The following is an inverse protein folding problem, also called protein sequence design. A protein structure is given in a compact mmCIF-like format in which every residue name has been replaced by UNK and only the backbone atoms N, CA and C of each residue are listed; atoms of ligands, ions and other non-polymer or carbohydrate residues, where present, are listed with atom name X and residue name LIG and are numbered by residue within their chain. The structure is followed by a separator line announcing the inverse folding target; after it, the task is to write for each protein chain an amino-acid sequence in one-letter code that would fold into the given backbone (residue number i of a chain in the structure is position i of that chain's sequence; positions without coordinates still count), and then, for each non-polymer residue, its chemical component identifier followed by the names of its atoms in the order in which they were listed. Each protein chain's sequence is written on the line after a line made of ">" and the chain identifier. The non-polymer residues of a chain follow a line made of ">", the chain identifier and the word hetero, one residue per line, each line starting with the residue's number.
data_IF_718396785207
#
_entry.id   IF_718396785207
#
_cell.length_a   1.000
_cell.length_b   1.000
_cell.length_c   1.000
_cell.angle_alpha   90.00
_cell.angle_beta   90.00
_cell.angle_gamma   90.00
#
_symmetry.space_group_name_H-M   'P 1'
#
loop_
_entity.id
_entity.type
_entity.pdbx_description
1 polymer ?
#
# COMPACT_ATOMS: atom_id res chain seq x y z
N UNK A 1 8.26 20.92 0.25
CA UNK A 1 8.98 19.73 -0.02
C UNK A 1 7.37 18.54 0.32
N UNK A 2 6.82 18.08 -0.81
CA UNK A 2 5.70 17.10 -0.35
C UNK A 2 6.78 15.58 -0.31
N UNK A 3 6.69 15.42 1.04
CA UNK A 3 6.90 13.76 1.72
C UNK A 3 6.20 12.99 0.86
N UNK A 4 6.81 12.56 0.07
CA UNK A 4 6.27 10.78 -1.04
C UNK A 4 6.15 10.02 0.51
N UNK A 5 4.79 9.21 0.08
CA UNK A 5 4.76 7.95 0.96
C UNK A 5 5.57 6.84 0.60
N UNK A 6 6.56 6.96 -0.71
CA UNK A 6 7.36 5.98 -1.03
C UNK A 6 8.71 6.31 -0.88
N UNK A 7 9.17 5.22 -1.09
CA UNK A 7 10.99 4.58 -1.29
C UNK A 7 11.14 5.64 -2.34
N UNK A 8 12.47 6.58 -2.28
CA UNK A 8 13.13 7.14 -3.65
C UNK A 8 13.49 5.92 -4.94
N UNK A 9 13.43 6.30 -5.87
CA UNK A 9 13.50 5.10 -6.85
C UNK A 9 15.28 4.74 -6.80
N UNK A 10 14.80 3.54 -7.36
CA UNK A 10 16.14 2.39 -7.41
C UNK A 10 16.99 3.15 -7.99
N UNK A 11 18.30 3.43 -8.03
CA UNK A 11 19.34 3.29 -9.03
C UNK A 11 19.14 2.50 -10.38
N UNK A 12 19.89 2.61 -11.08
CA UNK A 12 19.95 2.03 -12.62
C UNK A 12 19.30 2.07 -13.49
N UNK A 13 17.87 3.17 -13.03
CA UNK A 13 16.39 2.64 -13.94
C UNK A 13 16.98 4.40 -15.18
N UNK A 14 16.53 3.49 -16.56
CA UNK A 14 16.71 4.71 -17.51
C UNK A 14 15.44 5.48 -17.27
N UNK A 15 15.86 6.77 -18.63
CA UNK A 15 14.86 7.82 -18.50
C UNK A 15 13.27 7.72 -18.82
N UNK A 16 13.27 6.70 -19.26
CA UNK A 16 11.95 5.90 -19.50
C UNK A 16 11.26 5.61 -18.04
N UNK A 17 11.91 4.49 -17.86
CA UNK A 17 11.45 3.35 -16.61
C UNK A 17 11.17 4.72 -15.42
N UNK A 18 12.30 5.39 -15.28
CA UNK A 18 12.06 6.44 -14.34
C UNK A 18 11.01 7.50 -14.39
N UNK A 19 10.70 8.07 -15.61
CA UNK A 19 9.60 8.62 -16.25
C UNK A 19 8.28 7.91 -15.60
N UNK A 20 7.92 6.78 -16.07
CA UNK A 20 7.20 5.62 -15.76
C UNK A 20 6.52 5.78 -14.14
N UNK A 21 7.77 5.18 -13.41
CA UNK A 21 8.03 5.25 -12.23
C UNK A 21 7.26 6.65 -11.18
N UNK A 22 8.14 8.00 -11.57
CA UNK A 22 7.24 9.02 -11.35
C UNK A 22 6.07 9.53 -11.51
N UNK A 23 5.39 8.78 -12.62
CA UNK A 23 4.06 9.14 -12.64
C UNK A 23 3.09 8.12 -12.43
N UNK A 24 3.33 6.98 -11.62
CA UNK A 24 2.75 6.01 -10.88
C UNK A 24 3.11 6.56 -9.73
N UNK A 25 4.05 7.21 -9.12
CA UNK A 25 4.22 7.46 -7.85
C UNK A 25 3.42 8.78 -7.26
N UNK A 26 3.18 10.01 -8.80
CA UNK A 26 2.69 10.96 -8.23
C UNK A 26 1.13 10.73 -8.30
N UNK A 27 0.30 9.40 -8.99
CA UNK A 27 -0.72 9.12 -8.88
C UNK A 27 -1.30 8.51 -7.38
N UNK A 28 0.04 7.50 -6.96
CA UNK A 28 -0.55 6.93 -5.78
C UNK A 28 -0.47 8.07 -4.68
N UNK A 29 0.36 9.28 -4.58
CA UNK A 29 0.62 10.07 -3.63
C UNK A 29 -0.67 10.59 -3.83
N UNK A 30 -1.23 11.21 -4.39
CA UNK A 30 -2.58 11.89 -4.55
C UNK A 30 -3.35 11.20 -4.54
N UNK A 31 -3.82 10.04 -4.53
CA UNK A 31 -4.83 9.06 -4.09
C UNK A 31 -4.84 9.19 -2.39
N UNK A 32 -3.55 8.67 -2.03
CA UNK A 32 -3.18 8.61 -0.69
C UNK A 32 -3.71 9.99 -0.10
N UNK A 33 -3.31 11.21 0.02
CA UNK A 33 -3.62 12.37 0.27
C UNK A 33 -5.05 13.03 0.01
N UNK A 34 -6.03 12.30 -0.71
CA UNK A 34 -7.44 12.64 -0.82
C UNK A 34 -7.99 11.25 -0.34
N UNK A 35 -7.45 10.39 0.71
CA UNK A 35 -7.80 9.51 1.06
C UNK A 35 -7.68 10.00 3.11
N UNK A 36 -6.53 10.51 2.88
CA UNK A 36 -6.01 11.26 4.37
C UNK A 36 -6.55 12.41 4.54
N UNK A 37 -7.18 13.04 3.21
CA UNK A 37 -7.83 14.63 3.46
C UNK A 37 -9.33 14.33 4.26
N UNK A 38 -10.31 12.82 4.84
CA UNK A 38 -11.40 12.93 5.37
C UNK A 38 -11.55 11.31 6.42
N UNK A 39 -9.88 10.69 5.87
CA UNK A 39 -9.77 9.68 6.26
C UNK A 39 -8.94 8.86 7.05
N UNK A 40 -8.45 7.92 7.59
CA UNK A 40 -7.54 7.68 8.22
C UNK A 40 -6.56 7.29 7.00
N UNK A 41 -4.81 7.27 7.61
CA UNK A 41 -3.81 6.91 7.20
C UNK A 41 -3.99 5.31 6.58
N UNK A 42 -3.92 5.36 4.97
CA UNK A 42 -3.60 3.79 5.11
C UNK A 42 -2.84 2.62 5.69
N UNK A 43 -2.71 1.35 5.86
CA UNK A 43 -2.36 0.77 6.64
C UNK A 43 -0.86 0.36 6.28
N UNK A 44 0.62 -0.06 6.64
CA UNK A 44 1.75 -0.13 6.01
C UNK A 44 1.61 -1.00 4.86
N UNK A 45 0.90 -2.35 5.38
CA UNK A 45 1.07 -3.36 4.39
C UNK A 45 0.32 -2.55 3.01
N UNK A 46 -0.92 -2.20 3.24
CA UNK A 46 -1.57 -1.05 1.59
C UNK A 46 -0.47 -0.25 0.83
N UNK A 47 0.50 0.44 1.79
CA UNK A 47 1.29 1.27 1.60
C UNK A 47 2.64 0.34 0.65
N UNK A 48 2.27 -0.62 1.58
CA UNK A 48 3.77 -1.80 1.12
C UNK A 48 3.18 -2.72 -0.70
N UNK A 49 2.08 -2.59 -0.35
CA UNK A 49 1.50 -3.12 -2.25
C UNK A 49 1.69 -2.02 -3.00
N UNK A 50 1.76 -0.63 -2.66
CA UNK A 50 1.41 0.00 -3.62
C UNK A 50 2.95 0.51 -3.45
N UNK A 51 3.78 0.33 -2.97
CA UNK A 51 5.46 0.69 -3.10
C UNK A 51 5.42 -0.38 -4.43
N UNK A 52 5.09 -1.38 -4.46
CA UNK A 52 5.73 -2.66 -5.61
C UNK A 52 4.92 -2.24 -6.88
N UNK A 53 4.14 -1.63 -6.72
CA UNK A 53 3.25 -0.91 -8.37
C UNK A 53 3.85 0.08 -8.75
N UNK A 54 4.20 1.05 -8.03
CA UNK A 54 4.78 2.30 -8.34
C UNK A 54 6.62 1.93 -8.45
N UNK A 55 7.19 1.12 -8.38
CA UNK A 55 8.24 0.46 -8.71
C UNK A 55 8.23 -0.47 -9.84
N UNK A 56 7.08 -0.53 -10.50
CA UNK A 56 6.37 -1.62 -11.77
C UNK A 56 6.41 -2.72 -11.61
N UNK A 57 6.69 -3.65 -10.19
CA UNK A 57 6.17 -4.46 -10.07
C UNK A 57 5.17 -5.45 -10.34
N UNK A 58 4.13 -4.36 -10.02
CA UNK A 58 2.47 -5.22 -10.33
C UNK A 58 2.34 -4.29 -11.19
N UNK A 59 0.99 -4.36 -12.03
CA UNK A 59 -0.01 -3.55 -12.40
C UNK A 59 -0.81 -2.92 -11.49
N UNK A 60 -1.64 -1.94 -11.85
CA UNK A 60 -2.28 -1.45 -10.56
C UNK A 60 -3.78 -2.97 -10.70
N UNK A 61 -3.98 -3.46 -11.15
CA UNK A 61 -4.89 -4.36 -11.41
C UNK A 61 -4.48 -5.72 -9.96
N UNK A 62 -3.35 -6.08 -10.11
CA UNK A 62 -2.76 -6.88 -9.39
C UNK A 62 -2.39 -6.09 -7.83
N UNK A 63 -2.37 -5.02 -7.67
CA UNK A 63 -1.94 -3.99 -6.64
C UNK A 63 -3.39 -4.14 -5.88
N UNK A 64 -4.35 -3.70 -7.04
CA UNK A 64 -6.12 -3.84 -6.34
C UNK A 64 -6.54 -5.14 -5.96
N UNK A 65 -6.01 -6.04 -6.02
CA UNK A 65 -6.45 -7.18 -5.93
C UNK A 65 -5.60 -7.91 -4.64
N UNK A 66 -4.53 -7.81 -4.69
CA UNK A 66 -3.74 -7.82 -3.59
C UNK A 66 -4.50 -7.59 -1.95
N UNK A 67 -4.59 -6.34 -2.53
CA UNK A 67 -5.16 -5.13 -0.85
C UNK A 67 -6.50 -5.87 -0.86
N UNK A 68 -7.21 -6.11 -1.73
CA UNK A 68 -8.45 -6.53 -1.60
C UNK A 68 -8.78 -7.84 -0.50
N UNK A 69 -7.52 -8.81 -0.99
CA UNK A 69 -7.30 -10.29 -0.54
C UNK A 69 -7.07 -9.35 1.29
N UNK A 70 -6.04 -8.77 1.10
CA UNK A 70 -5.39 -8.44 2.45
C UNK A 70 -6.60 -7.58 3.33
N UNK A 71 -7.37 -6.46 3.03
CA UNK A 71 -8.45 -5.88 3.50
C UNK A 71 -9.40 -7.16 3.93
N UNK A 72 -10.44 -8.28 3.22
CA UNK A 72 -10.81 -9.41 3.45
C UNK A 72 -9.85 -10.34 4.64
N UNK A 73 -9.06 -10.80 4.63
CA UNK A 73 -8.40 -11.08 5.53
C UNK A 73 -8.19 -10.91 6.61
N UNK A 74 -8.36 -9.49 6.57
CA UNK A 74 -8.02 -8.69 7.98
C UNK A 74 -9.81 -8.23 8.63
N UNK A 75 -10.50 -7.78 7.80
CA UNK A 75 -11.87 -7.38 8.15
C UNK A 75 -13.26 -8.64 7.76
N UNK A 76 -13.28 -9.77 7.79
CA UNK A 76 -14.62 -10.33 7.92
C UNK A 76 -14.49 -11.00 9.32
N UNK A 77 -16.22 -11.08 9.14
CA UNK A 77 -16.61 -11.68 10.32
C UNK A 77 -17.05 -12.86 10.57
N UNK A 78 -15.81 -13.25 11.40
CA UNK A 78 -15.51 -14.39 11.45
C UNK A 78 -14.47 -15.08 12.53
N UNK A 79 -13.26 -14.07 12.02
CA UNK A 79 -12.06 -14.89 12.52
C UNK A 79 -12.12 -13.34 13.55
N UNK A 80 -11.86 -13.93 14.96
CA UNK A 80 -11.68 -12.56 15.82
C UNK A 80 -10.25 -12.95 16.52
N UNK A 81 -9.71 -11.98 16.19
CA UNK A 81 -8.32 -11.40 16.83
C UNK A 81 -8.65 -12.56 17.75
N UNK A 82 -7.26 -13.08 18.15
CA UNK A 82 -7.43 -13.62 19.89
C UNK A 82 -7.70 -12.86 20.79
N UNK A 83 -8.49 -13.01 21.64
CA UNK A 83 -8.37 -12.18 23.07
C UNK A 83 -6.84 -12.08 23.60
N UNK A 84 -6.24 -11.06 24.15
CA UNK A 84 -5.48 -11.16 25.16
C UNK A 84 -5.76 -12.31 26.73
N UNK A 85 -6.95 -12.55 26.48
CA UNK A 85 -7.48 -13.50 28.25
C UNK A 85 -7.21 -14.89 26.98
N UNK A 86 -7.32 -15.43 26.04
CA UNK A 86 -7.23 -16.51 25.39
C UNK A 86 -5.44 -17.03 25.47
N UNK A 87 -4.68 -16.06 25.59
CA UNK A 87 -2.92 -16.55 25.71
C UNK A 87 -3.08 -16.95 27.14
N UNK A 88 -3.79 -16.84 28.39
CA UNK A 88 -3.51 -16.37 29.79
C UNK A 88 -3.80 -18.23 30.39
N UNK A 89 -4.85 -18.94 29.68
CA UNK A 89 -5.12 -19.87 30.06
C UNK A 89 -4.52 -21.51 29.34
N UNK A 90 -3.16 -20.97 29.06
CA UNK A 90 -2.21 -22.31 29.19
C UNK A 90 -1.16 -22.66 30.15
#
# INVERSE_FOLDING_TARGET
>A
MMKSFFTPAPAGLDAEQLAARQERERGANNSIAILMSNGPAPSPESVAIMQRYVDGELSIDEAIELNDELLLARYQPGVAPASPEDQAAR
#
